data_IF_364219943854
#
_entry.id   IF_364219943854
#
_cell.length_a   1.000
_cell.length_b   1.000
_cell.length_c   1.000
_cell.angle_alpha   90.00
_cell.angle_beta   90.00
_cell.angle_gamma   90.00
#
_symmetry.space_group_name_H-M   'P 1'
#
loop_
_entity.id
_entity.type
_entity.pdbx_description
1 polymer ?
#
# COMPACT_ATOMS: atom_id res chain seq x y z
N UNK A 1 -23.75 28.10 26.64
CA UNK A 1 -23.29 26.42 27.17
C UNK A 1 -22.44 26.26 26.25
N UNK A 2 -20.69 26.25 27.09
CA UNK A 2 -19.85 26.21 26.36
C UNK A 2 -18.88 24.52 26.91
N UNK A 3 -18.56 23.37 26.02
CA UNK A 3 -18.40 22.43 26.58
C UNK A 3 -17.01 22.63 26.16
N UNK A 4 -16.01 22.92 26.82
CA UNK A 4 -14.50 23.14 26.75
C UNK A 4 -13.51 21.80 26.80
N UNK A 5 -13.62 21.73 25.42
CA UNK A 5 -12.08 20.80 24.83
C UNK A 5 -11.38 20.55 26.16
N UNK A 6 -11.06 19.56 26.60
CA UNK A 6 -10.48 18.77 27.62
C UNK A 6 -8.94 18.39 26.67
N UNK A 7 -8.39 19.63 26.82
CA UNK A 7 -6.86 19.71 26.47
C UNK A 7 -6.21 18.66 27.90
N UNK A 8 -5.73 17.40 26.77
CA UNK A 8 -5.13 16.26 27.75
C UNK A 8 -4.22 16.78 28.80
N UNK A 9 -4.31 16.93 29.62
CA UNK A 9 -3.43 17.56 30.54
C UNK A 9 -1.66 16.60 30.90
N UNK A 10 -0.85 17.51 30.26
CA UNK A 10 0.37 16.61 30.58
C UNK A 10 1.21 17.04 31.94
N UNK A 11 1.17 16.29 32.19
CA UNK A 11 2.07 16.86 33.60
C UNK A 11 3.74 16.87 33.77
N UNK A 12 4.75 17.88 33.88
CA UNK A 12 5.69 18.23 33.59
C UNK A 12 6.35 17.13 35.08
N UNK A 13 5.99 16.63 36.13
CA UNK A 13 6.15 16.29 37.12
C UNK A 13 6.34 15.03 36.58
N UNK A 14 7.65 14.05 37.12
CA UNK A 14 8.75 12.81 36.79
C UNK A 14 7.48 11.80 36.48
N UNK A 15 6.70 11.80 37.09
CA UNK A 15 5.40 10.77 37.19
C UNK A 15 4.75 11.27 36.31
N UNK A 16 4.19 11.76 35.76
CA UNK A 16 3.34 12.27 34.23
C UNK A 16 4.33 11.53 33.42
N UNK A 17 5.59 12.03 33.07
CA UNK A 17 6.51 12.04 32.09
C UNK A 17 6.84 10.24 32.19
N UNK A 18 6.89 9.70 33.31
CA UNK A 18 7.46 8.01 33.44
C UNK A 18 5.61 7.60 32.86
N UNK A 19 4.54 8.03 33.13
CA UNK A 19 3.15 7.22 32.93
C UNK A 19 3.29 7.64 31.29
N UNK A 20 3.62 8.81 30.53
CA UNK A 20 3.36 9.12 29.12
C UNK A 20 4.34 8.07 28.07
N UNK A 21 5.48 7.94 28.89
CA UNK A 21 6.58 6.55 28.25
C UNK A 21 5.99 5.18 28.61
N UNK A 22 5.48 5.00 29.89
CA UNK A 22 4.60 3.57 30.04
C UNK A 22 3.66 3.41 28.97
N UNK A 23 2.90 4.23 29.32
CA UNK A 23 2.24 4.03 27.91
C UNK A 23 2.46 4.32 26.05
N UNK A 24 3.34 4.83 25.97
CA UNK A 24 4.05 4.54 24.72
C UNK A 24 4.58 3.64 24.40
N UNK A 25 5.44 2.83 25.50
CA UNK A 25 5.50 1.41 25.88
C UNK A 25 4.25 0.23 25.52
N UNK A 26 3.54 0.23 25.91
CA UNK A 26 2.55 0.11 26.19
C UNK A 26 1.23 0.00 24.36
N UNK A 27 1.95 1.11 24.12
CA UNK A 27 1.26 1.03 22.35
C UNK A 27 1.94 0.29 21.50
N UNK A 28 3.24 0.33 21.54
CA UNK A 28 4.03 -0.07 20.81
C UNK A 28 3.79 -1.89 20.89
N UNK A 29 3.77 -2.46 22.27
CA UNK A 29 3.55 -3.73 22.70
C UNK A 29 2.38 -4.36 22.15
N UNK A 30 1.72 -3.58 22.38
CA UNK A 30 0.10 -3.63 21.32
C UNK A 30 -0.02 -4.07 20.00
N UNK A 31 0.62 -3.02 19.69
CA UNK A 31 0.88 -2.91 17.88
C UNK A 31 2.13 -4.40 17.28
N UNK A 32 2.61 -4.15 18.47
CA UNK A 32 3.71 -5.74 17.85
C UNK A 32 2.67 -7.11 18.55
N UNK A 33 1.70 -6.94 19.53
CA UNK A 33 0.55 -8.10 19.71
C UNK A 33 -0.45 -8.15 18.48
N UNK A 34 -0.77 -6.86 17.83
CA UNK A 34 -1.49 -7.25 16.46
C UNK A 34 -0.89 -7.34 15.80
N UNK A 35 0.68 -7.19 14.86
CA UNK A 35 1.57 -7.44 14.57
C UNK A 35 1.29 -9.19 14.15
N UNK A 36 1.43 -9.63 15.58
CA UNK A 36 1.39 -11.20 15.93
C UNK A 36 0.21 -11.90 15.46
N UNK A 37 -0.77 -11.47 15.92
CA UNK A 37 -2.31 -11.60 15.41
C UNK A 37 -2.61 -11.85 14.26
N UNK A 38 -2.04 -11.50 13.08
CA UNK A 38 -2.46 -11.64 11.77
C UNK A 38 -2.63 -12.71 11.17
N UNK A 39 -3.82 -12.92 11.41
CA UNK A 39 -4.19 -14.62 10.52
C UNK A 39 -3.79 -14.18 9.56
N UNK A 40 -2.92 -15.16 8.81
CA UNK A 40 -2.59 -15.87 7.82
C UNK A 40 -3.34 -15.33 6.38
N UNK A 41 -3.02 -14.75 5.75
CA UNK A 41 -3.70 -14.12 4.79
C UNK A 41 -3.90 -15.28 3.65
N UNK A 42 -5.02 -16.34 4.10
CA UNK A 42 -5.28 -16.90 2.67
C UNK A 42 -5.23 -16.28 1.06
N UNK A 43 -4.13 -16.84 0.67
CA UNK A 43 -3.92 -16.37 -0.68
C UNK A 43 -5.56 -16.58 -1.79
N UNK A 44 -5.83 -16.25 -2.68
CA UNK A 44 -6.47 -16.26 -3.59
C UNK A 44 -6.08 -16.98 -4.86
N UNK A 45 -6.86 -18.14 -5.20
CA UNK A 45 -6.11 -18.83 -5.72
C UNK A 45 -6.33 -18.42 -7.11
N UNK A 46 -7.75 -17.50 -7.59
CA UNK A 46 -7.81 -17.20 -8.59
C UNK A 46 -6.92 -16.32 -9.33
N UNK A 47 -6.23 -16.04 -8.25
CA UNK A 47 -5.26 -14.66 -9.12
C UNK A 47 -4.24 -15.39 -9.70
N UNK A 48 -3.60 -16.34 -8.89
CA UNK A 48 -2.61 -17.27 -8.90
C UNK A 48 -2.11 -17.74 -10.54
N UNK A 49 -1.39 -17.90 -10.76
CA UNK A 49 -0.86 -18.18 -12.15
C UNK A 49 0.42 -19.61 -12.22
N UNK A 50 0.81 -21.01 -12.63
CA UNK A 50 1.76 -21.84 -12.40
C UNK A 50 2.52 -21.33 -13.29
N UNK A 51 3.68 -21.59 -12.81
CA UNK A 51 5.06 -20.99 -13.73
C UNK A 51 5.58 -19.78 -12.45
N UNK A 52 4.98 -19.00 -11.48
CA UNK A 52 5.11 -17.43 -11.42
C UNK A 52 6.39 -18.07 -10.08
N UNK A 53 6.85 -19.05 -9.89
CA UNK A 53 8.34 -19.40 -9.27
C UNK A 53 8.95 -18.88 -9.61
N UNK A 54 9.81 -18.92 -10.84
CA UNK A 54 10.08 -17.95 -11.86
C UNK A 54 10.54 -16.88 -12.06
N UNK A 55 9.35 -15.60 -11.26
CA UNK A 55 9.85 -14.56 -11.13
C UNK A 55 9.79 -14.60 -9.25
N UNK A 56 9.62 -15.27 -8.77
CA UNK A 56 9.92 -15.03 -7.07
C UNK A 56 10.89 -14.36 -6.38
N UNK A 57 12.20 -14.73 -7.13
CA UNK A 57 13.30 -13.88 -6.64
C UNK A 57 13.20 -12.40 -7.07
N UNK A 58 13.14 -12.41 -8.42
CA UNK A 58 12.55 -10.85 -8.91
C UNK A 58 11.78 -10.04 -7.63
N UNK A 59 10.45 -10.52 -7.59
CA UNK A 59 9.43 -9.92 -7.00
C UNK A 59 10.32 -9.93 -5.48
N UNK A 60 10.92 -10.78 -4.86
CA UNK A 60 11.11 -10.69 -3.54
C UNK A 60 12.27 -9.40 -3.29
N UNK A 61 13.03 -9.25 -4.06
CA UNK A 61 14.14 -8.18 -4.59
C UNK A 61 12.93 -6.88 -4.56
N UNK A 62 12.52 -6.70 -5.16
CA UNK A 62 11.33 -5.67 -5.42
C UNK A 62 10.64 -5.33 -4.14
N UNK A 63 10.20 -6.25 -3.96
CA UNK A 63 9.44 -6.30 -2.73
C UNK A 63 10.52 -5.38 -1.71
N UNK A 64 11.70 -6.21 -1.72
CA UNK A 64 12.17 -5.54 -0.04
C UNK A 64 12.39 -3.82 -0.42
N UNK A 65 12.94 -3.64 -2.09
CA UNK A 65 13.06 -2.60 -2.21
C UNK A 65 11.52 -1.30 -1.96
N UNK A 66 10.71 -2.08 -2.31
CA UNK A 66 9.22 -1.41 -1.49
C UNK A 66 9.10 -0.74 -0.53
N UNK A 67 9.20 -1.87 0.31
CA UNK A 67 8.88 -1.80 1.54
C UNK A 67 10.01 -0.76 2.58
N UNK A 68 11.35 -0.73 1.77
CA UNK A 68 12.41 -0.01 2.64
C UNK A 68 11.78 1.84 2.16
N UNK A 69 10.88 2.00 1.16
CA UNK A 69 10.99 2.84 0.66
C UNK A 69 9.98 3.61 1.28
N UNK A 70 8.56 2.73 1.29
CA UNK A 70 7.17 2.77 1.96
C UNK A 70 7.16 3.26 3.59
N UNK A 71 8.21 2.22 3.97
CA UNK A 71 9.03 2.43 5.51
C UNK A 71 9.09 3.42 5.83
N UNK A 72 10.27 4.11 5.34
CA UNK A 72 11.01 5.16 5.47
C UNK A 72 9.98 6.57 5.13
N UNK A 73 9.33 6.65 4.13
CA UNK A 73 8.42 7.52 4.25
C UNK A 73 7.18 7.56 5.38
N UNK A 74 6.62 6.32 5.85
CA UNK A 74 6.11 6.36 6.92
C UNK A 74 6.88 6.93 8.22
N UNK A 75 7.95 6.60 8.60
CA UNK A 75 8.87 7.18 9.74
C UNK A 75 9.15 8.23 9.43
N UNK A 76 9.40 9.18 8.03
CA UNK A 76 9.54 10.45 7.99
C UNK A 76 8.33 11.04 8.49
N UNK A 77 6.96 10.49 8.21
CA UNK A 77 5.75 11.01 8.27
C UNK A 77 5.09 11.17 9.88
N UNK A 78 5.75 9.48 10.60
CA UNK A 78 5.24 9.44 11.78
C UNK A 78 3.96 8.88 11.46
N UNK A 79 3.82 7.99 10.25
CA UNK A 79 2.97 7.03 9.80
C UNK A 79 3.29 5.62 10.68
N UNK A 80 1.85 5.29 11.07
CA UNK A 80 2.01 3.82 12.25
C UNK A 80 2.16 2.88 10.76
N UNK A 81 1.00 2.59 9.96
CA UNK A 81 0.78 1.43 9.28
C UNK A 81 0.68 1.88 7.59
N UNK A 82 1.22 0.57 6.64
CA UNK A 82 0.28 1.26 5.62
C UNK A 82 -1.06 1.16 5.08
N UNK A 83 -1.78 0.64 6.08
CA UNK A 83 -3.23 1.26 5.82
C UNK A 83 -3.81 2.41 6.11
N UNK A 84 -3.03 3.33 7.07
CA UNK A 84 -2.82 4.59 7.37
C UNK A 84 -2.24 5.32 6.16
N UNK A 85 -1.71 5.71 5.76
CA UNK A 85 -1.12 5.94 4.77
C UNK A 85 -1.74 5.91 3.83
N UNK A 86 -2.31 4.77 2.86
CA UNK A 86 -3.42 4.37 1.53
C UNK A 86 -4.38 5.36 2.22
N UNK A 87 -5.64 5.14 3.32
CA UNK A 87 -6.30 5.44 3.53
C UNK A 87 -6.60 7.03 3.98
N UNK A 88 -5.64 7.96 4.30
CA UNK A 88 -5.78 9.16 4.22
C UNK A 88 -6.44 9.48 6.09
N UNK A 89 -6.38 7.98 6.72
CA UNK A 89 -7.00 8.40 8.04
C UNK A 89 -5.77 8.31 9.20
N UNK A 90 -4.88 9.33 9.45
CA UNK A 90 -4.24 9.14 10.22
C UNK A 90 -4.21 9.62 11.62
N UNK A 91 -4.45 8.66 12.73
CA UNK A 91 -3.94 8.81 14.07
C UNK A 91 -2.94 9.91 14.61
N UNK A 92 -1.52 10.11 13.80
CA UNK A 92 -1.21 10.86 14.53
C UNK A 92 0.13 11.39 13.34
N UNK A 93 0.54 12.50 13.27
CA UNK A 93 1.86 13.41 12.42
C UNK A 93 2.59 13.38 13.29
N UNK A 94 3.95 13.39 13.14
CA UNK A 94 5.01 14.20 13.77
C UNK A 94 4.42 15.66 14.23
N UNK A 95 4.49 15.97 15.16
CA UNK A 95 3.88 17.47 15.28
C UNK A 95 4.87 18.88 14.58
N UNK A 96 6.09 18.29 14.33
CA UNK A 96 6.53 19.43 13.41
C UNK A 96 5.62 20.00 12.12
N UNK A 97 4.81 19.11 11.90
CA UNK A 97 3.77 18.99 10.62
C UNK A 97 2.15 19.85 11.09
N UNK A 98 2.31 19.64 12.43
CA UNK A 98 1.08 19.69 13.45
C UNK A 98 0.38 21.47 13.62
N UNK A 99 1.59 21.94 12.92
CA UNK A 99 1.47 23.64 13.84
C UNK A 99 1.10 24.51 13.27
N UNK A 100 -0.07 24.45 11.88
CA UNK A 100 -0.84 25.10 11.44
C UNK A 100 -1.87 24.61 10.51
N UNK A 101 -3.00 24.88 10.56
CA UNK A 101 -4.38 23.70 10.22
C UNK A 101 -4.06 23.90 8.57
N UNK A 102 -3.60 25.02 8.03
CA UNK A 102 -3.34 25.14 6.35
C UNK A 102 -2.26 23.67 6.30
N UNK A 103 -1.28 23.46 6.80
CA UNK A 103 0.05 22.72 6.65
C UNK A 103 -0.15 21.53 6.24
N UNK A 104 -1.88 21.02 7.04
CA UNK A 104 -2.19 19.34 6.80
C UNK A 104 -2.41 18.91 5.78
N UNK A 105 -2.73 20.31 4.78
CA UNK A 105 -3.47 19.89 3.23
C UNK A 105 -2.50 19.94 2.55
N UNK A 106 -1.46 20.63 2.67
CA UNK A 106 -0.14 20.64 2.22
C UNK A 106 1.05 19.44 2.28
N UNK A 107 0.96 18.90 3.74
CA UNK A 107 1.54 17.63 3.79
C UNK A 107 1.14 16.64 3.48
N UNK A 108 -0.79 16.14 2.78
CA UNK A 108 -0.90 15.15 2.26
C UNK A 108 -0.92 15.17 0.57
N UNK A 109 -0.72 16.31 0.51
CA UNK A 109 -0.30 16.36 -1.11
C UNK A 109 0.87 16.05 -1.53
N UNK A 110 1.79 16.57 -0.61
CA UNK A 110 3.26 16.11 -0.73
C UNK A 110 3.66 14.81 -0.01
N UNK A 111 2.46 14.36 0.38
CA UNK A 111 2.89 12.63 0.61
C UNK A 111 1.89 11.93 -0.41
N UNK A 112 0.88 12.54 -0.81
CA UNK A 112 0.32 11.48 -2.45
C UNK A 112 1.13 12.02 -3.59
N UNK A 113 2.02 12.99 -3.73
CA UNK A 113 3.18 13.30 -4.55
C UNK A 113 3.86 12.22 -4.39
N UNK A 114 4.84 11.91 -2.93
CA UNK A 114 5.70 10.41 -2.98
C UNK A 114 4.97 9.47 -3.48
N UNK A 115 3.89 9.30 -2.66
CA UNK A 115 3.55 7.78 -2.90
C UNK A 115 3.17 7.47 -4.76
N UNK A 116 2.59 8.44 -5.17
CA UNK A 116 2.38 8.60 -6.70
C UNK A 116 3.98 8.46 -7.44
N UNK A 117 5.33 9.06 -7.19
CA UNK A 117 6.50 8.90 -7.67
C UNK A 117 6.75 7.08 -7.22
N UNK A 118 6.75 6.66 -6.19
CA UNK A 118 7.46 5.46 -5.61
C UNK A 118 6.33 4.38 -6.50
N UNK A 119 4.90 4.51 -6.30
CA UNK A 119 4.42 3.79 -7.62
C UNK A 119 4.33 3.76 -9.26
N UNK A 120 4.71 4.78 -9.46
CA UNK A 120 5.51 4.80 -11.05
C UNK A 120 6.84 4.11 -11.13
N UNK A 121 7.93 4.37 -10.24
CA UNK A 121 8.93 4.22 -10.33
C UNK A 121 8.84 1.94 -10.30
N UNK A 122 8.29 1.78 -9.11
CA UNK A 122 8.42 -0.03 -9.29
C UNK A 122 7.08 0.01 -10.71
N UNK A 123 5.90 0.44 -11.07
CA UNK A 123 5.21 -0.13 -12.13
C UNK A 123 6.08 0.22 -13.08
N UNK A 124 7.08 0.78 -13.80
CA UNK A 124 8.03 0.97 -14.74
C UNK A 124 8.76 0.17 -14.67
N UNK A 125 9.73 -0.57 -13.66
CA UNK A 125 10.25 -1.65 -12.99
C UNK A 125 10.10 -2.88 -13.37
N UNK A 126 8.37 -2.95 -13.34
CA UNK A 126 7.52 -4.29 -13.20
C UNK A 126 7.95 -4.80 -14.85
N UNK A 127 7.38 -3.33 -15.79
CA UNK A 127 7.45 -3.59 -16.95
C UNK A 127 8.42 -3.68 -17.97
N UNK A 128 9.65 -3.57 -16.99
CA UNK A 128 10.96 -3.05 -17.81
C UNK A 128 11.38 -3.95 -18.63
N UNK A 129 11.44 -5.42 -18.07
CA UNK A 129 11.64 -6.26 -18.78
C UNK A 129 11.21 -7.06 -19.87
N UNK A 130 9.65 -6.51 -19.95
CA UNK A 130 8.99 -6.42 -21.30
C UNK A 130 8.91 -5.78 -22.42
N UNK A 131 9.88 -4.48 -22.33
CA UNK A 131 10.17 -3.98 -23.73
C UNK A 131 9.08 -2.19 -22.78
N UNK A 132 9.11 -2.34 -21.55
CA UNK A 132 8.30 -0.87 -20.74
C UNK A 132 7.27 -0.83 -21.04
N UNK A 133 6.48 0.03 -19.74
CA UNK A 133 5.32 0.59 -19.54
C UNK A 133 4.91 1.32 -20.69
N UNK A 134 4.82 1.91 -21.70
CA UNK A 134 4.22 2.38 -22.66
C UNK A 134 3.89 1.20 -24.21
N UNK A 135 4.42 0.43 -24.11
CA UNK A 135 3.80 -0.69 -25.02
C UNK A 135 2.87 -1.75 -24.76
N UNK A 136 3.16 -1.92 -23.16
CA UNK A 136 2.25 -2.70 -22.67
C UNK A 136 0.92 -2.64 -22.18
N UNK A 137 1.07 -0.81 -22.03
CA UNK A 137 -0.19 -0.42 -20.66
C UNK A 137 -0.78 1.06 -21.92
N UNK A 138 -2.23 1.14 -21.89
CA UNK A 138 -2.84 2.25 -22.66
C UNK A 138 -3.24 3.10 -21.46
N UNK A 139 -3.40 4.13 -22.37
CA UNK A 139 -4.10 5.14 -21.10
C UNK A 139 -5.35 4.83 -20.75
N UNK A 140 -5.29 4.91 -19.66
CA UNK A 140 -6.84 4.93 -18.80
C UNK A 140 -7.66 6.35 -18.97
N UNK A 141 -8.62 6.13 -19.99
CA UNK A 141 -9.29 7.72 -20.16
C UNK A 141 -10.61 7.87 -19.14
N UNK A 142 -10.41 6.68 -18.30
CA UNK A 142 -11.71 6.87 -17.89
C UNK A 142 -11.60 7.25 -16.28
N UNK A 143 -12.61 8.31 -15.63
CA UNK A 143 -12.68 9.26 -15.00
C UNK A 143 -12.41 8.26 -13.65
N UNK A 144 -12.11 8.63 -12.45
CA UNK A 144 -11.60 7.79 -11.42
C UNK A 144 -12.16 8.54 -10.75
N UNK A 145 -13.35 8.78 -9.86
CA UNK A 145 -13.96 9.40 -9.04
C UNK A 145 -14.53 11.30 -9.14
N UNK A 146 -14.47 11.35 -11.23
CA UNK A 146 -14.60 12.60 -11.79
C UNK A 146 -12.98 13.14 -11.67
N UNK A 147 -11.76 12.94 -11.00
CA UNK A 147 -11.00 13.60 -11.56
C UNK A 147 -9.79 12.67 -12.08
N UNK A 148 -9.38 13.26 -13.70
CA UNK A 148 -8.80 12.42 -14.16
C UNK A 148 -7.33 12.69 -13.43
N UNK A 149 -6.62 11.70 -14.12
CA UNK A 149 -5.36 10.99 -13.34
C UNK A 149 -4.53 10.86 -15.31
N UNK A 150 -3.95 12.26 -15.28
CA UNK A 150 -3.84 12.59 -16.42
C UNK A 150 -2.36 11.28 -17.19
N UNK A 151 -1.92 10.37 -16.16
CA UNK A 151 -0.78 9.39 -15.92
C UNK A 151 -1.24 8.18 -15.71
N UNK A 152 -2.16 7.73 -15.90
CA UNK A 152 -2.59 6.17 -15.46
C UNK A 152 -2.43 5.27 -16.52
N UNK A 153 -2.32 4.25 -16.34
CA UNK A 153 -2.07 3.38 -17.90
C UNK A 153 -2.50 2.09 -17.05
N UNK A 154 -2.43 1.66 -17.72
CA UNK A 154 -3.14 0.06 -17.66
C UNK A 154 -3.54 -1.13 -18.76
N UNK A 155 -2.92 -2.40 -18.12
CA UNK A 155 -2.57 -3.67 -19.30
C UNK A 155 -3.87 -3.87 -19.43
N UNK A 156 -4.28 -3.59 -20.31
CA UNK A 156 -5.90 -4.53 -20.99
C UNK A 156 -5.38 -6.12 -21.25
N UNK A 157 -4.18 -6.30 -21.95
CA UNK A 157 -3.98 -7.55 -22.38
C UNK A 157 -2.62 -8.05 -22.26
N UNK A 158 -2.47 -8.44 -20.91
CA UNK A 158 -1.08 -9.00 -20.40
C UNK A 158 -0.66 -10.30 -20.81
N UNK A 159 0.85 -10.29 -21.74
CA UNK A 159 1.04 -11.44 -22.48
C UNK A 159 0.79 -12.47 -20.70
N UNK A 160 1.69 -14.28 -21.33
CA UNK A 160 1.38 -15.00 -20.15
C UNK A 160 2.49 -14.79 -19.55
N UNK A 161 3.71 -13.88 -19.48
CA UNK A 161 5.03 -14.00 -18.57
C UNK A 161 4.59 -12.57 -17.54
N UNK A 162 3.56 -11.85 -18.16
CA UNK A 162 3.71 -10.42 -17.56
C UNK A 162 2.63 -10.95 -16.09
N UNK A 163 2.06 -11.86 -16.47
CA UNK A 163 0.66 -12.33 -15.69
C UNK A 163 1.11 -13.57 -14.84
N UNK A 164 2.03 -13.98 -15.12
CA UNK A 164 2.96 -15.13 -14.03
C UNK A 164 3.67 -13.87 -12.98
N UNK A 165 4.30 -13.03 -13.35
CA UNK A 165 5.39 -11.83 -12.76
C UNK A 165 4.29 -11.40 -11.82
N UNK A 166 3.09 -11.20 -12.26
CA UNK A 166 1.67 -10.35 -11.72
C UNK A 166 1.42 -11.07 -10.32
N UNK A 167 1.77 -12.24 -10.42
CA UNK A 167 1.29 -13.51 -9.36
C UNK A 167 2.02 -14.21 -8.81
N UNK A 168 3.32 -13.84 -8.95
CA UNK A 168 4.40 -13.78 -8.19
C UNK A 168 4.59 -12.65 -7.07
N UNK A 169 4.28 -11.42 -7.45
CA UNK A 169 3.94 -9.79 -6.62
C UNK A 169 2.98 -10.49 -6.02
N UNK A 170 1.78 -11.05 -6.01
CA UNK A 170 0.64 -11.19 -5.04
C UNK A 170 0.81 -12.19 -4.21
N UNK A 171 1.48 -12.77 -4.73
CA UNK A 171 2.27 -14.11 -3.70
C UNK A 171 2.77 -13.82 -2.43
N UNK A 172 4.09 -13.15 -3.13
CA UNK A 172 5.53 -12.48 -1.90
C UNK A 172 4.70 -11.21 -1.02
N UNK A 173 3.55 -10.48 -1.60
CA UNK A 173 3.19 -9.44 -0.88
C UNK A 173 1.76 -10.30 0.65
N UNK A 174 1.06 -10.75 -0.03
CA UNK A 174 0.12 -11.44 0.73
C UNK A 174 0.50 -12.94 1.39
N UNK A 175 1.82 -12.98 1.68
CA UNK A 175 2.25 -14.49 2.29
C UNK A 175 3.25 -13.76 3.51
N UNK A 176 3.70 -12.48 3.00
CA UNK A 176 4.46 -11.45 4.02
C UNK A 176 3.55 -10.97 5.06
N UNK A 177 2.26 -10.57 4.53
CA UNK A 177 1.12 -9.75 5.43
C UNK A 177 1.65 -8.34 6.10
N UNK A 178 2.69 -8.15 5.13
CA UNK A 178 3.00 -6.57 5.86
C UNK A 178 2.90 -5.40 4.70
N UNK A 179 3.16 -5.53 3.52
CA UNK A 179 2.81 -4.77 2.25
C UNK A 179 2.47 -4.88 1.85
N UNK A 180 0.93 -4.91 1.18
CA UNK A 180 0.21 -5.52 1.08
C UNK A 180 -0.11 -4.42 -0.41
N UNK A 181 0.04 -3.50 -0.41
CA UNK A 181 0.27 -2.72 -1.44
C UNK A 181 1.09 -2.24 -2.81
N UNK A 182 2.16 -3.80 -2.30
CA UNK A 182 2.73 -4.20 -3.61
C UNK A 182 2.17 -4.85 -4.82
N UNK A 183 1.32 -5.74 -4.12
CA UNK A 183 0.89 -6.66 -5.13
C UNK A 183 -0.09 -5.47 -5.76
N UNK A 184 -0.78 -4.52 -5.68
CA UNK A 184 -1.24 -3.31 -6.78
C UNK A 184 -0.90 -2.62 -7.60
N UNK A 185 0.09 -2.81 -7.40
CA UNK A 185 1.89 -2.34 -8.52
C UNK A 185 1.23 -3.09 -10.08
N UNK A 186 0.27 -4.39 -10.06
CA UNK A 186 0.08 -5.16 -10.89
C UNK A 186 -1.70 -5.49 -11.38
N UNK A 187 -1.93 -4.57 -9.98
CA UNK A 187 -3.81 -4.81 -10.21
C UNK A 187 -4.72 -5.32 -11.43
N UNK A 188 -4.31 -4.41 -12.40
CA UNK A 188 -4.77 -4.78 -13.42
C UNK A 188 -4.74 -6.30 -14.14
N UNK A 189 -3.43 -6.36 -14.27
CA UNK A 189 -2.88 -8.13 -14.78
C UNK A 189 -3.59 -9.21 -13.54
N UNK A 190 -3.52 -8.85 -12.01
CA UNK A 190 -4.10 -9.34 -11.85
C UNK A 190 -5.88 -9.39 -11.23
N UNK A 191 -6.56 -8.73 -11.96
CA UNK A 191 -7.92 -8.28 -12.50
C UNK A 191 -8.34 -9.84 -13.61
N UNK A 192 -7.38 -9.20 -14.25
CA UNK A 192 -7.28 -10.02 -15.80
C UNK A 192 -7.48 -11.73 -15.75
N UNK A 193 -6.18 -12.13 -15.02
CA UNK A 193 -5.83 -13.51 -14.16
C UNK A 193 -7.43 -13.70 -13.81
N UNK A 194 -7.82 -13.34 -12.92
CA UNK A 194 -8.87 -13.59 -11.91
C UNK A 194 -10.23 -13.50 -12.55
N UNK A 195 -10.62 -12.64 -13.42
CA UNK A 195 -11.49 -12.60 -14.82
C UNK A 195 -11.41 -14.42 -15.73
N UNK A 196 -9.89 -14.49 -16.23
CA UNK A 196 -10.05 -15.15 -16.96
C UNK A 196 -9.94 -16.86 -16.02
N UNK A 197 -10.08 -16.96 -14.84
CA UNK A 197 -10.09 -18.11 -14.16
C UNK A 197 -11.42 -18.40 -13.63
N UNK A 198 -12.04 -17.19 -13.57
CA UNK A 198 -13.49 -17.58 -13.38
C UNK A 198 -14.40 -17.77 -14.97
N UNK A 199 -14.02 -17.73 -16.10
CA UNK A 199 -14.52 -17.68 -17.40
C UNK A 199 -14.32 -19.32 -17.72
N UNK A 200 -12.83 -19.97 -16.69
CA UNK A 200 -13.00 -21.13 -16.67
C UNK A 200 -13.49 -22.15 -16.04
N UNK A 201 -13.49 -21.58 -14.95
CA UNK A 201 -14.24 -22.38 -13.58
C UNK A 201 -16.22 -22.23 -13.77
N UNK A 202 -16.92 -21.15 -15.07
CA UNK A 202 -18.16 -21.40 -14.96
C UNK A 202 -19.27 -20.54 -13.98
N UNK A 203 -18.10 -19.96 -13.09
CA UNK A 203 -18.75 -19.40 -11.87
C UNK A 203 -19.10 -17.98 -12.42
N UNK A 204 -19.70 -17.90 -13.46
CA UNK A 204 -20.32 -15.93 -13.77
C UNK A 204 -21.47 -15.73 -12.92
N UNK A 205 -21.28 -15.46 -11.91
CA UNK A 205 -22.33 -14.42 -11.09
C UNK A 205 -21.87 -13.06 -11.64
N UNK A 206 -22.63 -12.46 -11.99
CA UNK A 206 -22.34 -10.85 -12.47
C UNK A 206 -23.31 -10.21 -10.93
N UNK A 207 -22.72 -9.75 -10.17
CA UNK A 207 -23.61 -8.76 -9.35
C UNK A 207 -23.20 -7.12 -9.06
#
# INVERSE_FOLDING_TARGET
MCKGHASSYKSDRLLGNLFSRAMEIREIIRTEEYDSMDEKIKLDESVLMPGDEIYEYIAQSAYDEYRTLIGSTCERYGIANEAQLFSSRFTGFKKRFADKGDDKIAVFNMLKEQISIIYAKFRSNFFDDFGGIKKNTELDERKFNGIREPFRRICSFPSDEIRKKASAYYRIAYSNGKFLSFAWLAYDVLTYNRQKYLLKTGNFKLS
#
